data_IF_892546234141
#
_entry.id   IF_892546234141
#
_cell.length_a   1.000
_cell.length_b   1.000
_cell.length_c   1.000
_cell.angle_alpha   90.00
_cell.angle_beta   90.00
_cell.angle_gamma   90.00
#
_symmetry.space_group_name_H-M   'P 1'
#
loop_
_entity.id
_entity.type
_entity.pdbx_description
1 polymer ?
#
# COMPACT_ATOMS: atom_id res chain seq x y z
N UNK A 1 12.43 -2.28 8.01
CA UNK A 1 11.06 -1.58 6.91
C UNK A 1 11.77 -0.22 7.10
N UNK A 2 12.20 0.20 7.79
CA UNK A 2 13.16 1.49 7.65
C UNK A 2 13.96 1.23 6.04
N UNK A 3 14.56 0.56 5.95
CA UNK A 3 15.12 0.09 4.70
C UNK A 3 14.53 0.51 3.49
N UNK A 4 13.30 -0.33 2.98
CA UNK A 4 12.56 -0.24 2.41
C UNK A 4 11.66 1.43 2.35
N UNK A 5 11.46 1.99 3.43
CA UNK A 5 11.20 3.35 3.09
C UNK A 5 12.11 4.54 2.94
N UNK A 6 13.04 4.22 3.07
CA UNK A 6 14.21 5.24 2.19
C UNK A 6 14.30 4.80 1.17
N UNK A 7 14.68 3.66 0.45
CA UNK A 7 14.44 3.20 -0.59
C UNK A 7 13.49 3.60 -1.31
N UNK A 8 12.20 3.42 -1.16
CA UNK A 8 11.19 4.09 -2.05
C UNK A 8 11.03 5.71 -1.88
N UNK A 9 11.15 6.25 -0.83
CA UNK A 9 11.36 7.61 -0.42
C UNK A 9 12.51 7.95 -2.10
N UNK A 10 13.69 7.58 -1.69
CA UNK A 10 14.56 7.91 -2.72
C UNK A 10 14.16 7.68 -4.20
N UNK A 11 13.69 6.79 -4.22
CA UNK A 11 13.32 6.72 -6.09
C UNK A 11 11.63 7.44 -6.19
N UNK A 12 10.97 7.19 -5.15
CA UNK A 12 9.80 8.18 -5.64
C UNK A 12 10.09 9.25 -5.85
N UNK A 13 11.03 10.26 -5.01
CA UNK A 13 11.23 11.95 -5.61
C UNK A 13 12.45 12.07 -6.68
N UNK A 14 13.20 10.61 -6.71
CA UNK A 14 14.30 10.79 -8.18
C UNK A 14 13.20 10.41 -9.55
N UNK A 15 12.23 9.77 -9.54
CA UNK A 15 10.95 9.57 -10.16
C UNK A 15 10.12 11.14 -10.63
N UNK A 16 10.42 11.94 -9.32
CA UNK A 16 9.92 13.34 -9.70
C UNK A 16 10.71 14.08 -10.46
N UNK A 17 11.93 14.20 -10.71
CA UNK A 17 13.16 14.64 -11.02
C UNK A 17 13.06 14.46 -12.75
N UNK A 18 12.85 14.47 -13.45
CA UNK A 18 13.48 15.06 -15.02
C UNK A 18 14.18 15.74 -14.70
N UNK A 19 15.57 15.58 -15.80
CA UNK A 19 16.21 16.61 -16.20
C UNK A 19 15.90 17.08 -17.65
N UNK A 20 14.88 17.97 -17.33
CA UNK A 20 14.21 19.40 -17.74
C UNK A 20 15.22 20.11 -18.21
N UNK A 21 15.78 20.23 -19.46
CA UNK A 21 16.07 21.17 -20.14
C UNK A 21 15.99 22.70 -19.78
N UNK A 22 16.56 23.59 -19.65
CA UNK A 22 16.32 24.79 -19.07
C UNK A 22 14.72 25.34 -19.54
N UNK A 23 14.13 26.25 -18.90
CA UNK A 23 12.56 26.82 -19.27
C UNK A 23 11.50 26.21 -18.82
N UNK A 24 10.79 25.96 -18.23
CA UNK A 24 9.94 25.90 -17.58
C UNK A 24 8.91 25.87 -16.08
N UNK A 25 8.17 26.69 -15.77
CA UNK A 25 7.44 27.26 -14.51
C UNK A 25 6.57 25.84 -13.99
N UNK A 26 7.15 25.11 -13.10
CA UNK A 26 6.73 24.26 -11.68
C UNK A 26 4.97 23.22 -12.55
N UNK A 27 5.25 22.64 -13.22
CA UNK A 27 4.25 21.30 -12.93
C UNK A 27 4.57 20.35 -11.93
N UNK A 28 4.07 20.90 -10.53
CA UNK A 28 4.06 19.76 -9.53
C UNK A 28 4.04 18.30 -10.13
N UNK A 29 5.00 17.73 -10.23
CA UNK A 29 4.89 15.89 -10.49
C UNK A 29 3.91 15.16 -9.78
N UNK A 30 2.27 15.49 -10.34
CA UNK A 30 1.30 14.69 -10.09
C UNK A 30 1.40 12.78 -9.97
N UNK A 31 1.85 12.43 -9.03
CA UNK A 31 2.24 11.43 -8.35
C UNK A 31 1.52 11.08 -7.00
N UNK A 32 0.99 10.06 -7.27
CA UNK A 32 0.14 9.26 -6.24
C UNK A 32 0.70 8.18 -5.63
N UNK A 33 1.10 8.42 -4.12
CA UNK A 33 1.66 7.24 -3.11
C UNK A 33 0.84 6.35 -2.56
N UNK A 34 0.86 5.11 -2.94
CA UNK A 34 0.10 4.17 -2.45
C UNK A 34 0.67 3.17 -1.75
N UNK A 35 0.24 3.08 -0.19
CA UNK A 35 1.18 1.82 0.58
C UNK A 35 0.01 0.59 -0.27
N UNK A 36 0.68 -0.70 -0.38
CA UNK A 36 0.27 -1.91 -0.22
C UNK A 36 1.00 -2.76 0.87
N UNK A 37 0.00 -3.18 1.96
CA UNK A 37 0.73 -3.82 3.28
C UNK A 37 -0.51 -4.47 3.59
N UNK A 38 0.47 -5.86 4.62
CA UNK A 38 0.07 -6.91 4.91
C UNK A 38 1.32 -7.29 5.42
N UNK A 39 0.92 -7.60 7.57
CA UNK A 39 1.74 -8.28 8.66
C UNK A 39 0.95 -9.57 9.23
N UNK A 40 2.26 -10.33 9.17
CA UNK A 40 1.47 -11.68 10.07
C UNK A 40 1.16 -11.21 11.79
N UNK A 41 -0.31 -12.32 12.18
CA UNK A 41 -0.64 -11.76 13.67
C UNK A 41 0.35 -11.68 14.62
N UNK A 42 2.01 -12.34 14.16
CA UNK A 42 3.29 -12.19 15.45
C UNK A 42 3.91 -10.85 15.32
N UNK A 43 3.55 -9.87 13.98
CA UNK A 43 4.33 -8.66 13.92
C UNK A 43 2.90 -7.93 14.67
N UNK A 44 3.99 -6.91 15.65
CA UNK A 44 3.05 -5.66 16.02
C UNK A 44 2.48 -4.89 14.78
N UNK A 45 1.62 -4.09 14.28
CA UNK A 45 1.62 -3.01 13.44
C UNK A 45 1.55 -1.78 14.07
N UNK A 46 1.78 -2.07 15.58
CA UNK A 46 1.51 -0.52 16.23
C UNK A 46 2.66 0.11 16.18
N UNK A 47 4.04 -0.80 16.11
CA UNK A 47 5.48 -0.49 16.13
C UNK A 47 5.88 -0.50 14.17
N UNK A 48 5.14 -1.16 13.50
CA UNK A 48 5.77 -1.59 12.03
C UNK A 48 5.25 -0.18 11.56
N UNK A 49 3.61 -0.08 11.40
CA UNK A 49 3.14 1.21 10.66
C UNK A 49 3.84 2.71 11.19
N UNK A 50 3.89 3.45 12.50
CA UNK A 50 4.68 4.56 12.84
C UNK A 50 5.81 4.14 12.81
N UNK A 51 6.85 3.28 12.50
CA UNK A 51 7.69 3.53 11.89
C UNK A 51 8.64 3.48 10.92
N UNK A 52 7.36 2.77 9.76
CA UNK A 52 7.59 3.21 8.64
C UNK A 52 6.68 4.37 7.81
N UNK A 53 6.13 4.89 8.21
CA UNK A 53 5.84 6.77 7.78
C UNK A 53 6.74 7.50 8.54
N UNK A 54 7.37 7.96 10.07
CA UNK A 54 8.03 8.48 10.47
C UNK A 54 9.49 8.26 9.26
N UNK A 55 9.80 7.58 8.71
CA UNK A 55 11.04 6.94 7.85
C UNK A 55 10.55 7.66 6.65
N UNK A 56 9.19 7.44 5.97
CA UNK A 56 8.95 8.06 4.95
C UNK A 56 9.05 9.44 4.91
N UNK A 57 7.88 10.01 6.27
CA UNK A 57 8.09 11.48 6.23
C UNK A 57 9.34 12.23 6.48
N UNK A 58 10.18 11.68 7.38
CA UNK A 58 11.74 12.25 7.13
C UNK A 58 12.28 12.44 5.79
N UNK A 59 11.63 11.82 5.07
CA UNK A 59 12.76 11.37 3.59
C UNK A 59 11.71 12.28 2.75
N UNK A 60 10.82 13.02 3.18
CA UNK A 60 9.95 13.42 2.13
C UNK A 60 9.09 13.17 1.21
N UNK A 61 8.62 12.21 1.75
CA UNK A 61 7.85 10.51 1.28
C UNK A 61 6.16 10.91 2.41
N UNK A 62 4.81 10.98 1.63
CA UNK A 62 3.96 10.83 2.35
C UNK A 62 2.91 10.21 1.63
N UNK A 63 2.65 8.78 1.70
CA UNK A 63 1.37 8.42 1.19
C UNK A 63 0.03 8.79 1.45
N UNK A 64 -0.94 8.55 -0.03
CA UNK A 64 -2.33 9.39 0.26
C UNK A 64 -3.00 8.30 0.59
N UNK A 65 -2.65 7.31 0.28
CA UNK A 65 -3.73 6.14 0.47
C UNK A 65 -3.17 4.60 0.65
N UNK A 66 -3.88 4.13 1.81
CA UNK A 66 -3.22 2.60 1.97
C UNK A 66 -4.17 1.75 1.97
N UNK A 67 -3.51 0.02 1.41
CA UNK A 67 -4.51 -0.87 0.94
C UNK A 67 -4.15 -2.27 1.41
N UNK A 68 -5.07 -2.84 2.68
CA UNK A 68 -4.94 -3.82 3.14
C UNK A 68 -5.24 -4.94 3.02
N UNK A 69 -4.77 -6.43 2.56
CA UNK A 69 -5.18 -7.54 2.09
C UNK A 69 -4.29 -8.58 2.51
N UNK A 70 -5.35 -9.74 2.54
CA UNK A 70 -4.90 -10.85 2.97
C UNK A 70 -4.04 -11.87 2.33
N UNK A 71 -3.16 -12.92 3.29
CA UNK A 71 -2.22 -13.47 2.25
C UNK A 71 -2.82 -14.98 1.76
N UNK A 72 -2.30 -14.26 0.00
CA UNK A 72 -3.15 -15.59 -1.01
C UNK A 72 -2.70 -16.91 -0.34
N UNK A 73 -1.35 -16.80 -0.34
CA UNK A 73 -0.53 -17.93 -0.21
C UNK A 73 -0.68 -18.80 1.34
N UNK A 74 -1.73 -18.17 2.13
CA UNK A 74 -2.07 -19.08 3.56
C UNK A 74 -3.20 -19.43 3.24
N UNK A 75 -4.18 -19.46 2.01
CA UNK A 75 -5.62 -20.04 2.08
C UNK A 75 -5.31 -20.79 0.41
N UNK A 76 -3.96 -20.66 0.12
CA UNK A 76 -3.49 -21.84 -1.04
C UNK A 76 -3.10 -22.99 -0.28
N UNK A 77 -3.31 -23.33 0.87
CA UNK A 77 -2.75 -24.61 1.24
C UNK A 77 -3.69 -25.98 0.82
N UNK A 78 -2.71 -26.52 -0.44
CA UNK A 78 -3.09 -27.61 -1.16
C UNK A 78 -4.60 -28.32 -0.41
N UNK A 79 -5.91 -28.07 -0.56
CA UNK A 79 -6.83 -28.95 -0.24
C UNK A 79 -6.83 -29.79 -1.05
N UNK A 80 -6.75 -30.64 -0.39
CA UNK A 80 -7.12 -32.44 -0.90
C UNK A 80 -8.09 -32.14 -2.06
N UNK A 81 -7.62 -32.88 -3.68
CA UNK A 81 -8.55 -33.16 -4.24
C UNK A 81 -9.79 -33.65 -4.54
N UNK A 82 -10.66 -33.64 -3.10
CA UNK A 82 -11.59 -34.77 -3.03
C UNK A 82 -12.77 -33.83 -2.73
N UNK A 83 -13.29 -32.79 -2.58
CA UNK A 83 -14.55 -31.70 -1.69
C UNK A 83 -15.35 -30.91 -3.31
N UNK A 84 -16.39 -31.14 -3.83
CA UNK A 84 -16.59 -29.87 -4.36
C UNK A 84 -16.83 -28.82 -3.72
N UNK A 85 -16.56 -27.89 -4.68
CA UNK A 85 -16.40 -26.35 -3.61
C UNK A 85 -17.59 -25.75 -3.00
N UNK A 86 -18.35 -26.11 -1.78
CA UNK A 86 -19.27 -26.01 -1.24
C UNK A 86 -18.72 -24.14 -0.31
N UNK A 87 -19.90 -23.43 -1.13
CA UNK A 87 -20.33 -21.81 -0.75
C UNK A 87 -18.94 -20.87 -0.44
N UNK A 88 -18.44 -20.39 -1.40
CA UNK A 88 -17.77 -19.46 -1.05
C UNK A 88 -16.98 -19.18 0.21
N UNK A 89 -16.36 -19.70 1.15
CA UNK A 89 -15.40 -19.38 2.23
C UNK A 89 -15.24 -18.07 2.58
N UNK A 90 -16.45 -17.18 3.21
CA UNK A 90 -16.48 -15.93 3.61
C UNK A 90 -15.03 -15.73 4.68
N UNK A 91 -14.04 -15.04 3.40
CA UNK A 91 -12.87 -14.48 3.62
C UNK A 91 -12.30 -14.09 5.43
N UNK A 92 -12.24 -14.13 6.31
CA UNK A 92 -11.71 -13.41 7.74
C UNK A 92 -11.04 -12.28 7.22
N UNK A 93 -11.70 -11.00 7.43
CA UNK A 93 -10.94 -9.42 7.20
C UNK A 93 -10.66 -9.00 8.31
N UNK A 94 -10.79 -9.92 9.70
CA UNK A 94 -10.57 -9.02 10.56
C UNK A 94 -9.44 -8.86 11.42
N UNK A 95 -8.33 -9.41 10.27
CA UNK A 95 -6.69 -8.76 10.64
C UNK A 95 -6.60 -7.55 9.76
N UNK A 96 -6.96 -7.54 8.33
CA UNK A 96 -6.36 -6.65 7.36
C UNK A 96 -8.02 -5.27 8.40
N UNK A 97 -9.16 -5.53 8.75
CA UNK A 97 -9.64 -4.46 9.44
C UNK A 97 -8.98 -3.56 10.47
N UNK A 98 -8.36 -4.41 11.30
CA UNK A 98 -7.05 -3.89 12.11
C UNK A 98 -5.98 -3.16 11.61
N UNK A 99 -5.14 -3.87 10.54
CA UNK A 99 -3.85 -3.08 10.55
C UNK A 99 -4.91 -1.58 9.36
N UNK A 100 -6.14 -1.64 9.24
CA UNK A 100 -6.65 -0.60 9.03
C UNK A 100 -7.13 0.69 9.89
N UNK A 101 -7.72 0.39 11.17
CA UNK A 101 -7.55 0.82 11.56
C UNK A 101 -6.63 1.03 12.77
N UNK A 102 -4.89 0.63 12.58
CA UNK A 102 -3.83 1.51 12.85
C UNK A 102 -3.52 2.32 12.43
N UNK A 103 -3.71 1.99 10.62
CA UNK A 103 -3.02 2.94 10.12
C UNK A 103 -4.17 4.53 9.86
N UNK A 104 -5.50 4.36 10.30
CA UNK A 104 -6.07 5.68 10.64
C UNK A 104 -6.15 6.37 12.00
N UNK A 105 -5.77 5.46 13.09
CA UNK A 105 -5.31 6.20 14.29
C UNK A 105 -4.40 7.29 13.84
N UNK A 106 -3.55 6.92 13.38
CA UNK A 106 -2.21 7.49 12.83
C UNK A 106 -2.14 8.77 11.83
N UNK A 107 -3.02 8.43 11.13
CA UNK A 107 -3.48 9.57 10.42
C UNK A 107 -4.63 10.68 11.16
N UNK A 108 -4.85 10.31 12.39
CA UNK A 108 -5.86 11.41 13.37
C UNK A 108 -4.70 12.00 14.15
N UNK A 109 -4.02 11.17 14.85
CA UNK A 109 -3.32 11.53 15.44
C UNK A 109 -2.05 13.10 15.60
N UNK A 110 -2.01 13.26 14.07
CA UNK A 110 -1.18 14.48 13.39
C UNK A 110 -2.19 15.68 13.46
N UNK A 111 -3.13 15.57 13.89
CA UNK A 111 -4.28 17.24 13.35
C UNK A 111 -4.37 17.59 14.59
N UNK A 112 -2.59 17.92 14.53
CA UNK A 112 -2.61 19.51 15.59
C UNK A 112 -2.39 20.62 15.37
N UNK A 113 -3.16 21.67 15.17
CA UNK A 113 -3.34 23.06 15.41
C UNK A 113 -3.45 23.17 13.76
N UNK A 114 -3.27 23.57 12.65
CA UNK A 114 -3.31 23.90 11.68
C UNK A 114 -4.25 22.98 10.53
N UNK A 115 -5.43 23.64 9.96
CA UNK A 115 -6.62 22.64 9.16
C UNK A 115 -6.23 22.65 7.82
N UNK A 116 -5.35 21.31 7.45
CA UNK A 116 -5.82 21.09 6.12
C UNK A 116 -5.68 19.87 6.38
N UNK A 117 -6.87 19.32 5.80
CA UNK A 117 -8.09 18.16 5.48
C UNK A 117 -7.25 17.01 4.73
N UNK A 118 -6.08 16.16 4.79
CA UNK A 118 -5.16 15.78 4.05
C UNK A 118 -5.52 14.51 4.83
N UNK A 119 -6.87 13.62 4.94
CA UNK A 119 -7.09 12.37 5.24
C UNK A 119 -6.61 11.54 4.18
N UNK A 120 -5.46 10.72 4.83
CA UNK A 120 -5.17 10.02 4.28
C UNK A 120 -5.85 8.30 4.08
N UNK A 121 -6.58 8.08 2.98
CA UNK A 121 -7.55 7.28 2.51
C UNK A 121 -6.89 5.60 3.09
N UNK A 122 -7.68 4.66 3.34
CA UNK A 122 -7.64 3.68 3.49
C UNK A 122 -8.84 2.44 2.81
N UNK A 123 -8.19 1.25 2.48
CA UNK A 123 -9.07 0.40 1.75
C UNK A 123 -8.59 -0.95 2.37
N UNK A 124 -9.95 -1.74 2.81
CA UNK A 124 -9.63 -2.91 2.53
C UNK A 124 -10.16 -3.56 1.44
N UNK A 125 -9.24 -4.94 0.86
CA UNK A 125 -9.82 -5.35 -0.15
C UNK A 125 -10.05 -7.35 0.29
N UNK A 126 -10.83 -7.92 -0.44
CA UNK A 126 -11.07 -9.42 0.15
C UNK A 126 -9.58 -10.06 -0.23
N UNK A 127 -9.01 -9.65 -1.50
CA UNK A 127 -8.11 -10.17 -2.27
C UNK A 127 -6.77 -9.68 -3.21
N UNK A 128 -5.84 -10.19 -3.18
CA UNK A 128 -4.32 -9.39 -3.74
C UNK A 128 -4.87 -9.02 -5.20
N UNK A 129 -5.38 -9.79 -6.17
CA UNK A 129 -5.76 -9.69 -7.00
C UNK A 129 -7.07 -8.62 -7.53
N UNK A 130 -7.64 -8.72 -6.59
CA UNK A 130 -8.88 -7.18 -6.52
C UNK A 130 -8.19 -5.84 -6.80
N UNK A 131 -7.31 -6.08 -5.62
CA UNK A 131 -6.57 -4.52 -4.77
C UNK A 131 -5.55 -4.18 -6.00
N UNK A 132 -4.93 -5.10 -6.63
CA UNK A 132 -4.22 -5.02 -8.22
C UNK A 132 -5.08 -4.68 -9.19
N UNK A 133 -5.89 -5.32 -9.77
CA UNK A 133 -7.36 -5.05 -10.81
C UNK A 133 -7.80 -3.66 -10.15
N UNK A 134 -8.23 -2.88 -8.89
CA UNK A 134 -8.44 -1.72 -8.16
C UNK A 134 -7.09 -0.51 -8.89
N UNK A 135 -6.15 -1.06 -8.38
CA UNK A 135 -4.48 -0.07 -8.86
C UNK A 135 -4.58 -0.02 -10.42
N UNK A 136 -4.97 -0.87 -11.62
CA UNK A 136 -4.30 -1.09 -12.77
C UNK A 136 -5.93 0.37 -13.19
N UNK A 137 -7.01 -0.26 -13.01
CA UNK A 137 -8.51 0.46 -12.98
C UNK A 137 -8.25 2.37 -12.73
N UNK A 138 -7.86 2.35 -11.47
CA UNK A 138 -7.51 3.97 -10.96
C UNK A 138 -6.87 4.53 -11.79
N UNK A 139 -5.23 3.65 -12.00
CA UNK A 139 -4.75 4.20 -13.20
C UNK A 139 -5.05 4.41 -14.89
N UNK A 140 -5.57 3.81 -14.97
CA UNK A 140 -6.78 3.81 -16.48
C UNK A 140 -7.14 5.22 -16.40
N UNK A 141 -8.49 5.28 -15.06
CA UNK A 141 -9.04 6.24 -15.06
C UNK A 141 -8.25 7.65 -15.01
N UNK A 142 -7.07 7.75 -14.44
CA UNK A 142 -6.06 8.96 -13.80
C UNK A 142 -5.16 8.80 -14.97
N UNK A 143 -4.89 8.85 -16.17
CA UNK A 143 -3.45 8.91 -17.41
C UNK A 143 -2.32 9.89 -17.18
N UNK A 144 -3.19 11.31 -16.36
CA UNK A 144 -2.07 12.62 -16.22
C UNK A 144 -1.51 11.94 -14.61
N UNK A 145 -2.04 11.24 -14.14
CA UNK A 145 -1.18 10.79 -12.76
C UNK A 145 -0.62 9.54 -12.62
N UNK A 146 0.78 9.80 -11.99
CA UNK A 146 1.86 8.51 -11.78
C UNK A 146 1.36 7.52 -10.48
N UNK A 147 0.85 6.53 -10.91
CA UNK A 147 0.67 5.79 -9.80
C UNK A 147 1.79 5.17 -8.76
N UNK A 148 2.68 5.18 -8.12
CA UNK A 148 3.65 4.49 -7.51
C UNK A 148 3.15 3.76 -5.78
N UNK A 149 3.31 2.37 -5.71
CA UNK A 149 2.97 1.36 -5.24
C UNK A 149 4.19 1.06 -4.24
N UNK A 150 4.07 1.05 -3.17
CA UNK A 150 4.92 0.72 -2.11
C UNK A 150 4.55 -1.08 -1.59
N UNK A 151 5.18 -1.91 -1.76
CA UNK A 151 4.61 -3.45 -1.31
C UNK A 151 5.79 -3.51 -0.29
N UNK A 152 4.87 -3.86 0.81
CA UNK A 152 5.75 -4.48 2.25
C UNK A 152 5.36 -4.83 3.40
N UNK A 153 5.52 -4.67 4.40
CA UNK A 153 5.01 -5.70 5.77
C UNK A 153 5.52 -7.37 5.69
N UNK A 154 4.64 -7.97 4.35
CA UNK A 154 5.35 -9.65 4.13
C UNK A 154 5.68 -9.56 3.18
N UNK A 155 6.66 -10.62 3.30
CA UNK A 155 7.44 -11.21 2.28
C UNK A 155 6.40 -12.55 1.52
N UNK A 156 5.52 -13.10 1.90
CA UNK A 156 4.36 -13.68 1.37
C UNK A 156 3.98 -12.68 0.44
N UNK A 157 3.63 -11.11 0.86
CA UNK A 157 2.63 -10.51 0.03
C UNK A 157 3.55 -9.97 -1.14
N UNK A 158 4.83 -9.78 -1.08
CA UNK A 158 5.72 -9.49 -2.00
C UNK A 158 5.79 -10.32 -3.07
N UNK A 159 6.21 -11.49 -2.44
CA UNK A 159 6.28 -12.66 -3.36
C UNK A 159 4.91 -13.10 -4.14
N UNK A 160 3.65 -12.64 -3.52
CA UNK A 160 2.81 -12.74 -4.60
C UNK A 160 2.07 -12.06 -5.57
N UNK A 161 2.45 -11.29 -5.43
CA UNK A 161 2.64 -9.47 -5.74
C UNK A 161 3.73 -9.98 -6.92
N UNK A 162 4.68 -10.39 -6.92
CA UNK A 162 5.89 -10.22 -8.08
C UNK A 162 5.46 -11.71 -9.11
N UNK A 163 4.48 -12.77 -8.47
CA UNK A 163 3.93 -13.66 -9.61
C UNK A 163 3.23 -12.94 -9.99
N UNK A 164 1.46 -12.35 -9.97
CA UNK A 164 0.89 -11.68 -10.26
C UNK A 164 1.39 -10.61 -11.42
N UNK A 165 2.58 -9.68 -11.24
CA UNK A 165 3.04 -9.09 -12.68
C UNK A 165 3.56 -9.74 -13.29
N UNK A 166 4.18 -11.03 -13.04
CA UNK A 166 4.93 -11.80 -14.47
C UNK A 166 3.64 -12.70 -15.17
N UNK A 167 2.46 -12.54 -14.80
CA UNK A 167 1.38 -12.74 -15.81
C UNK A 167 1.21 -11.90 -17.02
#
# INVERSE_FOLDING_TARGET
MEMCARWFAHVANTTGVQPSSLDQPHSGNNSRKILLFNCMTVRDPQRLLPRLLDTCAQNGLHFEQALFVPNQSQYNKLGSLASPPSEREKIDLSWQLSLQRVWESLTHSNKGLNGANSSRASSVFESLPQAIKWLRETSQQNPSTQFQVLVTGSLHLVGDVLRLLKK
#
